data_IF_686335448566
#
_entry.id   IF_686335448566
#
_cell.length_a   1.000
_cell.length_b   1.000
_cell.length_c   1.000
_cell.angle_alpha   90.00
_cell.angle_beta   90.00
_cell.angle_gamma   90.00
#
_symmetry.space_group_name_H-M   'P 1'
#
loop_
_entity.id
_entity.type
_entity.pdbx_description
1 polymer ?
#
# COMPACT_ATOMS: atom_id res chain seq x y z
N UNK A 1 11.64 11.51 6.43
CA UNK A 1 10.28 11.91 6.70
C UNK A 1 9.72 12.57 7.64
N UNK A 2 9.22 13.56 6.85
CA UNK A 2 8.46 14.98 8.00
C UNK A 2 7.79 14.26 8.78
N UNK A 3 7.32 14.79 9.79
CA UNK A 3 6.11 14.05 10.78
C UNK A 3 5.41 15.74 11.21
N UNK A 4 4.25 15.79 11.21
CA UNK A 4 3.17 16.44 11.35
C UNK A 4 1.77 15.96 12.11
N UNK A 5 1.66 16.89 13.72
CA UNK A 5 -0.13 16.90 14.14
C UNK A 5 -1.18 17.13 13.40
N UNK A 6 -2.59 16.10 13.58
CA UNK A 6 -3.42 16.54 12.37
C UNK A 6 -3.45 18.28 12.34
N UNK A 7 -3.57 19.05 13.96
CA UNK A 7 -3.48 20.32 13.60
C UNK A 7 -2.59 21.04 12.83
N UNK A 8 -1.48 20.53 13.12
CA UNK A 8 -0.88 21.20 12.20
C UNK A 8 -0.52 20.92 10.43
N UNK A 9 -0.61 20.28 10.03
CA UNK A 9 -0.80 19.86 9.29
C UNK A 9 -2.12 20.49 8.38
N UNK A 10 -3.75 20.14 9.28
CA UNK A 10 -4.78 21.16 8.70
C UNK A 10 -4.53 22.79 8.90
N UNK A 11 -3.62 23.23 9.22
CA UNK A 11 -3.41 24.57 9.16
C UNK A 11 -2.12 24.68 8.37
N UNK A 12 -1.13 24.07 7.87
CA UNK A 12 -0.35 24.13 7.10
C UNK A 12 -0.35 23.93 5.84
N UNK A 13 -1.57 23.00 4.91
CA UNK A 13 -2.31 22.51 4.21
C UNK A 13 -1.54 22.16 2.81
N UNK A 14 -1.22 23.64 2.83
CA UNK A 14 -0.77 24.32 1.11
C UNK A 14 0.95 23.90 1.22
N UNK A 15 1.58 23.79 2.02
CA UNK A 15 2.45 24.03 2.48
C UNK A 15 2.94 22.43 2.31
N UNK A 16 2.18 21.52 3.41
CA UNK A 16 2.41 20.17 3.48
C UNK A 16 2.13 19.61 1.53
N UNK A 17 1.05 20.35 0.66
CA UNK A 17 0.76 19.48 -0.36
C UNK A 17 1.90 20.42 -1.07
N UNK A 18 2.66 21.53 -1.41
CA UNK A 18 3.86 21.81 -1.81
C UNK A 18 4.80 21.29 -1.57
N UNK A 19 5.59 20.70 -0.39
CA UNK A 19 6.40 19.71 -0.20
C UNK A 19 6.49 18.53 -0.80
N UNK A 20 5.14 18.16 -0.75
CA UNK A 20 5.19 16.84 -1.26
C UNK A 20 5.14 16.44 -2.84
N UNK A 21 4.28 17.36 -3.54
CA UNK A 21 4.21 17.83 -5.19
C UNK A 21 5.18 17.72 -5.63
N UNK A 22 5.98 19.44 -5.18
CA UNK A 22 7.14 20.06 -5.44
C UNK A 22 8.96 19.64 -5.07
N UNK A 23 8.91 19.05 -3.64
CA UNK A 23 9.30 17.98 -3.30
C UNK A 23 9.68 17.29 -2.71
N UNK A 24 8.50 16.29 -3.75
CA UNK A 24 8.28 14.55 -3.36
C UNK A 24 8.50 13.91 -2.17
N UNK A 25 8.35 14.86 -1.18
CA UNK A 25 8.40 14.25 0.07
C UNK A 25 7.53 13.72 0.51
N UNK A 26 7.67 12.48 1.41
CA UNK A 26 6.34 11.99 1.88
C UNK A 26 7.05 12.78 3.43
N UNK A 27 5.49 12.69 3.59
CA UNK A 27 5.04 12.84 5.01
C UNK A 27 3.92 12.56 6.01
N UNK A 28 4.70 12.08 7.38
CA UNK A 28 3.65 11.33 8.52
C UNK A 28 2.47 12.36 8.56
N UNK A 29 1.33 11.96 9.37
CA UNK A 29 0.86 13.05 10.24
C UNK A 29 0.47 11.85 11.05
N UNK A 30 1.02 12.36 12.06
CA UNK A 30 0.79 11.50 13.42
C UNK A 30 -0.71 11.72 14.88
N UNK A 31 -1.26 11.56 15.02
CA UNK A 31 -2.60 11.79 16.00
C UNK A 31 -1.84 12.28 17.17
N UNK A 32 -2.70 12.99 18.48
CA UNK A 32 -1.96 13.35 19.28
C UNK A 32 -2.11 11.93 20.72
N UNK A 33 -2.95 11.26 19.82
CA UNK A 33 -3.13 10.37 21.15
C UNK A 33 -2.42 8.85 20.94
N UNK A 34 -1.19 8.76 19.92
CA UNK A 34 -0.33 7.76 19.62
C UNK A 34 -0.95 6.39 19.17
N UNK A 35 -2.16 6.81 18.73
CA UNK A 35 -2.61 5.54 18.09
C UNK A 35 -2.40 5.69 16.90
N UNK A 36 -1.02 4.46 16.32
CA UNK A 36 -0.70 4.19 15.07
C UNK A 36 -1.50 3.99 13.94
N UNK A 37 -2.90 3.40 14.23
CA UNK A 37 -4.18 2.99 13.65
C UNK A 37 -4.80 4.37 12.98
N UNK A 38 -4.53 5.53 13.61
CA UNK A 38 -5.29 6.64 12.89
C UNK A 38 -4.19 7.14 12.03
N UNK A 39 -2.59 6.83 12.54
CA UNK A 39 -1.77 7.64 11.53
C UNK A 39 -2.06 7.64 9.85
N UNK A 40 -1.47 9.02 9.51
CA UNK A 40 -1.85 9.08 8.03
C UNK A 40 -0.71 9.39 7.20
N UNK A 41 -0.60 8.85 6.11
CA UNK A 41 0.79 8.94 5.37
C UNK A 41 0.26 9.83 4.12
N UNK A 42 0.86 11.24 3.76
CA UNK A 42 0.16 12.07 2.36
C UNK A 42 1.82 11.67 1.73
N UNK A 43 1.61 11.51 0.61
CA UNK A 43 2.87 10.72 -0.78
C UNK A 43 2.38 11.65 -2.03
N UNK A 44 3.29 11.64 -2.78
CA UNK A 44 2.73 11.89 -4.22
C UNK A 44 2.26 10.60 -5.02
N UNK A 45 1.10 11.07 -5.64
CA UNK A 45 0.29 10.29 -6.43
C UNK A 45 1.35 9.48 -7.09
N UNK A 46 2.04 9.44 -8.15
CA UNK A 46 2.82 8.91 -8.82
C UNK A 46 3.46 7.98 -7.86
N UNK A 47 3.92 8.18 -6.71
CA UNK A 47 4.36 7.39 -5.88
C UNK A 47 3.98 6.33 -5.66
N UNK A 48 2.79 6.71 -5.37
CA UNK A 48 1.68 5.89 -4.52
C UNK A 48 1.21 4.83 -5.82
N UNK A 49 0.72 5.13 -7.02
CA UNK A 49 0.77 4.58 -8.36
C UNK A 49 1.83 3.36 -8.52
N UNK A 50 3.06 4.23 -8.24
CA UNK A 50 4.09 2.90 -8.39
C UNK A 50 4.47 1.96 -7.53
N UNK A 51 4.03 2.20 -6.47
CA UNK A 51 4.00 1.10 -5.29
C UNK A 51 2.79 0.18 -5.36
N UNK A 52 1.91 0.81 -5.60
CA UNK A 52 0.64 -0.02 -5.81
C UNK A 52 1.02 -0.92 -7.02
N UNK A 53 1.21 -0.76 -8.30
CA UNK A 53 1.94 -1.41 -9.18
C UNK A 53 2.76 -2.38 -9.13
N UNK A 54 3.94 -2.32 -8.29
CA UNK A 54 5.06 -3.38 -7.71
C UNK A 54 4.07 -3.68 -6.55
N UNK A 55 2.99 -3.72 -5.95
CA UNK A 55 2.66 -4.84 -4.65
C UNK A 55 1.69 -5.49 -5.39
N UNK A 56 1.53 -5.55 -6.56
CA UNK A 56 0.42 -6.16 -7.64
C UNK A 56 1.17 -7.11 -8.24
N UNK A 57 2.44 -6.48 -8.92
CA UNK A 57 3.37 -8.04 -9.38
C UNK A 57 3.89 -8.59 -8.56
N UNK A 58 4.26 -8.13 -7.44
CA UNK A 58 4.80 -8.99 -5.83
C UNK A 58 4.00 -9.67 -5.52
N UNK A 59 2.79 -9.58 -5.90
CA UNK A 59 1.65 -10.92 -5.29
C UNK A 59 2.35 -12.25 -5.38
N UNK A 60 2.54 -13.13 -4.61
CA UNK A 60 3.04 -14.25 -4.96
C UNK A 60 1.60 -15.34 -5.64
N UNK A 61 1.76 -15.89 -6.67
CA UNK A 61 0.68 -16.39 -7.05
C UNK A 61 0.17 -16.95 -6.25
N UNK A 62 -0.85 -17.42 -5.89
CA UNK A 62 -1.55 -17.97 -4.65
C UNK A 62 -1.21 -19.45 -5.62
N UNK A 63 -0.90 -20.67 -4.19
CA UNK A 63 -0.83 -21.64 -5.20
C UNK A 63 -1.68 -22.22 -5.57
N UNK A 64 -1.53 -22.77 -6.62
CA UNK A 64 -2.60 -23.51 -7.64
C UNK A 64 -3.23 -24.72 -7.19
N UNK A 65 -4.44 -24.10 -6.74
CA UNK A 65 -4.95 -26.03 -6.02
C UNK A 65 -4.81 -26.96 -6.77
N UNK A 66 -3.55 -27.75 -5.80
CA UNK A 66 -3.26 -28.82 -7.15
C UNK A 66 -4.74 -29.74 -6.79
N UNK A 67 -5.00 -29.51 -7.94
CA UNK A 67 -5.73 -30.34 -8.97
C UNK A 67 -4.99 -31.57 -8.99
N UNK A 68 -5.52 -32.24 -7.67
CA UNK A 68 -5.30 -34.10 -7.90
C UNK A 68 -5.97 -34.68 -9.10
N UNK A 69 -4.09 -35.21 -9.98
CA UNK A 69 -4.52 -35.64 -10.91
C UNK A 69 -5.59 -36.62 -10.77
N UNK A 70 -6.49 -36.42 -11.42
CA UNK A 70 -7.60 -37.03 -11.87
C UNK A 70 -6.84 -38.28 -12.28
N UNK A 71 -6.33 -39.85 -11.38
CA UNK A 71 -5.18 -40.60 -11.71
C UNK A 71 -6.25 -41.34 -13.39
N UNK A 72 -6.41 -40.90 -14.30
CA UNK A 72 -7.02 -41.35 -15.43
C UNK A 72 -6.62 -42.83 -15.97
N UNK A 73 -5.50 -42.83 -15.82
CA UNK A 73 -5.02 -44.83 -16.00
C UNK A 73 -5.49 -45.37 -15.25
N UNK A 74 -6.06 -45.23 -13.81
CA UNK A 74 -7.11 -46.33 -13.47
C UNK A 74 -8.19 -46.44 -13.58
N UNK A 75 -9.00 -45.59 -14.42
CA UNK A 75 -10.27 -46.60 -15.19
C UNK A 75 -9.70 -47.44 -16.18
N UNK A 76 -10.59 -48.75 -15.52
CA UNK A 76 -10.48 -49.91 -16.45
C UNK A 76 -12.04 -49.73 -16.76
N UNK A 77 -11.78 -49.20 -18.30
CA UNK A 77 -12.81 -49.24 -18.91
C UNK A 77 -13.51 -50.39 -19.65
N UNK A 78 -14.48 -51.58 -18.52
CA UNK A 78 -15.21 -52.50 -18.92
C UNK A 78 -15.75 -52.29 -19.99
#
# INVERSE_FOLDING_TARGET
MKHYSPIAAQQDFQQVLTAVHQLQETIMITPTDSEDEHAAVIMPKREWEALRELAFLQRPSLPKPAITAFDVDKMEWG
#
